data_IF_685405639761
#
_entry.id   IF_685405639761
#
_cell.length_a   1.000
_cell.length_b   1.000
_cell.length_c   1.000
_cell.angle_alpha   90.00
_cell.angle_beta   90.00
_cell.angle_gamma   90.00
#
_symmetry.space_group_name_H-M   'P 1'
#
loop_
_entity.id
_entity.type
_entity.pdbx_description
1 polymer ?
#
# COMPACT_ATOMS: atom_id res chain seq x y z
N UNK A 1 -5.11 9.31 35.20
CA UNK A 1 -5.11 8.60 33.31
C UNK A 1 -4.20 9.93 33.11
N UNK A 2 -2.72 9.48 32.64
CA UNK A 2 -1.91 10.38 32.21
C UNK A 2 -2.35 10.64 30.70
N UNK A 3 -2.73 11.69 30.00
CA UNK A 3 -2.21 11.60 28.76
C UNK A 3 -1.09 11.43 28.67
N UNK A 4 -0.64 9.70 27.19
CA UNK A 4 0.61 9.86 26.96
C UNK A 4 1.08 11.03 26.58
N UNK A 5 2.70 10.84 26.53
CA UNK A 5 3.31 11.99 26.06
C UNK A 5 2.91 12.14 24.73
N UNK A 6 3.43 13.35 24.08
CA UNK A 6 3.15 13.04 22.50
C UNK A 6 3.96 12.46 21.47
N UNK A 7 5.39 12.32 22.30
CA UNK A 7 6.21 11.27 21.46
C UNK A 7 6.08 9.71 21.56
N UNK A 8 4.74 9.20 22.71
CA UNK A 8 4.17 8.26 22.77
C UNK A 8 3.09 7.82 21.51
N UNK A 9 2.28 9.28 21.46
CA UNK A 9 1.27 9.34 21.03
C UNK A 9 1.51 8.72 18.86
N UNK A 10 2.66 10.29 18.70
CA UNK A 10 3.82 9.50 17.42
C UNK A 10 4.07 7.85 17.06
N UNK A 11 4.67 7.84 18.20
CA UNK A 11 5.06 5.87 18.08
C UNK A 11 3.91 5.46 18.42
N UNK A 12 2.70 5.51 18.32
CA UNK A 12 1.64 4.68 18.48
C UNK A 12 1.01 5.06 16.81
N UNK A 13 1.46 5.89 16.79
CA UNK A 13 0.56 6.31 15.06
C UNK A 13 1.74 5.49 14.16
N UNK A 14 2.58 5.77 14.04
CA UNK A 14 4.06 4.96 13.33
C UNK A 14 3.77 3.33 13.30
N UNK A 15 3.65 2.57 14.49
CA UNK A 15 3.20 1.64 14.76
C UNK A 15 2.36 1.28 13.77
N UNK A 16 0.94 1.48 13.57
CA UNK A 16 -0.47 1.67 13.45
C UNK A 16 -0.27 1.91 12.06
N UNK A 17 0.68 2.62 11.64
CA UNK A 17 0.40 3.07 9.70
C UNK A 17 1.25 1.76 9.44
N UNK A 18 2.39 1.23 10.16
CA UNK A 18 3.11 0.02 9.77
C UNK A 18 2.32 -0.87 9.48
N UNK A 19 1.79 -1.35 10.55
CA UNK A 19 0.61 -2.41 10.14
C UNK A 19 -0.38 -2.17 8.99
N UNK A 20 -1.11 -1.09 8.92
CA UNK A 20 -1.80 -0.78 7.76
C UNK A 20 -0.72 -1.16 6.27
N UNK A 21 0.48 -0.09 6.17
CA UNK A 21 1.03 -0.60 5.22
C UNK A 21 1.04 -2.23 4.38
N UNK A 22 1.26 -3.16 5.96
CA UNK A 22 1.68 -4.03 5.54
C UNK A 22 0.54 -5.26 5.43
N UNK A 23 -0.74 -5.13 5.88
CA UNK A 23 -1.72 -5.19 5.26
C UNK A 23 -2.40 -4.63 4.34
N UNK A 24 -2.11 -3.92 3.50
CA UNK A 24 -2.63 -3.35 2.30
C UNK A 24 -1.35 -4.13 1.33
N UNK A 25 -0.26 -4.60 1.65
CA UNK A 25 0.52 -4.76 0.52
C UNK A 25 0.17 -6.38 0.68
N UNK A 26 0.10 -6.75 1.55
CA UNK A 26 -0.71 -8.02 1.23
C UNK A 26 -1.98 -8.48 0.79
N UNK A 27 -2.78 -7.64 0.56
CA UNK A 27 -4.04 -7.47 0.72
C UNK A 27 -3.89 -7.48 -1.10
N UNK A 28 -2.91 -6.55 -2.02
CA UNK A 28 -2.44 -5.70 -3.20
C UNK A 28 -2.09 -7.50 -3.71
N UNK A 29 -0.73 -7.98 -2.88
CA UNK A 29 -0.66 -9.24 -3.92
C UNK A 29 -1.26 -10.57 -3.96
N UNK A 30 -2.24 -10.51 -3.18
CA UNK A 30 -3.30 -11.67 -3.49
C UNK A 30 -4.06 -11.16 -4.83
N UNK A 31 -4.65 -9.45 -4.49
CA UNK A 31 -5.13 -9.13 -6.13
C UNK A 31 -4.61 -9.36 -7.29
N UNK A 32 -3.38 -9.09 -7.21
CA UNK A 32 -2.47 -8.63 -8.52
C UNK A 32 -2.21 -10.35 -8.75
N UNK A 33 -2.09 -11.32 -7.76
CA UNK A 33 -1.96 -13.35 -8.34
C UNK A 33 -3.19 -13.16 -8.87
N UNK A 34 -3.86 -13.12 -8.10
CA UNK A 34 -5.24 -13.11 -8.96
C UNK A 34 -5.39 -13.17 -10.22
N UNK A 35 -5.05 -11.71 -10.76
CA UNK A 35 -5.10 -10.64 -11.56
C UNK A 35 -4.55 -11.44 -12.78
N UNK A 36 -3.49 -11.89 -12.46
CA UNK A 36 -2.18 -12.60 -13.47
C UNK A 36 -2.82 -13.83 -14.07
N UNK A 37 -3.47 -14.83 -12.59
CA UNK A 37 -4.02 -16.04 -12.84
C UNK A 37 -5.11 -15.45 -14.05
N UNK A 38 -6.13 -14.70 -14.00
CA UNK A 38 -7.10 -14.80 -15.17
C UNK A 38 -6.59 -14.47 -16.36
N UNK A 39 -5.95 -13.39 -16.33
CA UNK A 39 -5.20 -12.60 -17.61
C UNK A 39 -4.69 -13.95 -18.35
N UNK A 40 -3.26 -14.76 -17.39
CA UNK A 40 -3.36 -15.78 -18.28
C UNK A 40 -4.75 -16.93 -18.22
N UNK A 41 -6.01 -17.07 -17.99
CA UNK A 41 -6.86 -17.81 -18.33
C UNK A 41 -7.54 -16.89 -19.52
N UNK A 42 -7.62 -15.92 -19.51
CA UNK A 42 -8.25 -14.92 -20.55
C UNK A 42 -7.55 -15.49 -21.91
N UNK A 43 -6.01 -15.39 -22.05
CA UNK A 43 -5.42 -15.86 -23.21
C UNK A 43 -5.08 -16.76 -23.39
N UNK A 44 -5.33 -18.47 -22.73
CA UNK A 44 -5.49 -19.55 -22.91
C UNK A 44 -6.98 -19.79 -23.65
N UNK A 45 -7.98 -18.97 -23.33
CA UNK A 45 -9.20 -19.30 -24.15
C UNK A 45 -9.47 -18.38 -24.79
N UNK A 46 -8.82 -17.22 -25.26
CA UNK A 46 -8.73 -16.61 -26.35
C UNK A 46 -10.54 -15.64 -26.19
N UNK A 47 -10.79 -14.90 -25.21
CA UNK A 47 -11.51 -14.15 -24.86
C UNK A 47 -11.88 -12.95 -24.89
N UNK A 48 -10.64 -12.09 -25.45
CA UNK A 48 -10.41 -11.31 -26.10
C UNK A 48 -10.16 -9.69 -24.97
N UNK A 49 -10.28 -9.26 -25.41
CA UNK A 49 -10.05 -7.76 -24.70
C UNK A 49 -10.30 -7.48 -23.68
N UNK A 50 -12.06 -7.58 -24.25
CA UNK A 50 -12.94 -7.54 -22.68
C UNK A 50 -13.12 -7.84 -21.48
N UNK A 51 -12.09 -9.33 -21.67
CA UNK A 51 -11.51 -9.73 -20.28
C UNK A 51 -9.78 -8.93 -19.76
N UNK A 52 -8.86 -8.91 -20.65
CA UNK A 52 -7.79 -8.35 -20.15
C UNK A 52 -7.68 -6.89 -20.22
N UNK A 53 -8.44 -6.21 -20.61
CA UNK A 53 -8.52 -4.58 -20.05
C UNK A 53 -8.66 -4.30 -18.67
N UNK A 54 -9.46 -5.39 -18.42
CA UNK A 54 -9.86 -4.72 -16.47
C UNK A 54 -9.10 -5.49 -16.28
N UNK A 55 -8.39 -6.43 -16.21
CA UNK A 55 -7.27 -6.97 -15.69
C UNK A 55 -6.02 -6.34 -15.75
N UNK A 56 -5.61 -5.11 -16.49
CA UNK A 56 -4.51 -4.30 -16.74
C UNK A 56 -4.57 -3.47 -15.85
N UNK A 57 -6.15 -3.00 -15.92
CA UNK A 57 -6.69 -1.62 -14.76
C UNK A 57 -6.48 -2.10 -13.94
N UNK A 58 -6.29 -3.35 -13.17
CA UNK A 58 -6.69 -3.72 -11.47
C UNK A 58 -4.85 -3.31 -11.30
N UNK A 59 -4.37 -4.08 -12.21
CA UNK A 59 -2.84 -3.69 -12.36
C UNK A 59 -2.40 -2.54 -12.05
N UNK A 60 -2.52 -1.75 -12.70
CA UNK A 60 -2.70 -0.31 -12.69
C UNK A 60 -2.46 0.50 -11.49
N UNK A 61 -3.88 0.23 -10.73
CA UNK A 61 -4.59 0.59 -9.79
C UNK A 61 -4.00 0.05 -8.34
N UNK A 62 -3.14 -1.13 -8.19
CA UNK A 62 -2.01 -2.10 -7.23
C UNK A 62 -0.90 -0.92 -7.63
N UNK A 63 -0.59 -0.53 -8.87
CA UNK A 63 0.51 -0.02 -8.58
C UNK A 63 0.80 1.73 -8.08
N UNK A 64 -0.37 2.38 -8.26
CA UNK A 64 -1.09 3.54 -7.75
C UNK A 64 -0.89 3.62 -6.69
N UNK A 65 -1.66 2.35 -5.92
CA UNK A 65 -2.21 2.38 -4.08
C UNK A 65 -0.26 2.07 -3.83
N UNK A 66 0.32 0.91 -4.38
CA UNK A 66 1.75 0.73 -4.26
C UNK A 66 2.73 2.71 -3.60
N UNK A 67 2.58 2.96 -4.51
CA UNK A 67 3.24 4.36 -4.87
C UNK A 67 2.88 4.97 -4.20
N UNK A 68 1.60 5.58 -3.55
CA UNK A 68 0.99 6.19 -2.55
C UNK A 68 1.04 5.49 -1.20
N UNK A 69 1.32 4.19 -1.15
CA UNK A 69 2.03 3.67 0.56
C UNK A 69 3.51 4.38 0.72
N UNK A 70 4.11 4.17 -0.25
CA UNK A 70 5.43 4.57 -0.24
C UNK A 70 5.43 6.31 -0.23
N UNK A 71 5.19 6.89 -0.53
CA UNK A 71 4.97 8.18 -0.28
C UNK A 71 4.49 8.71 0.76
N UNK A 72 3.29 8.25 1.65
CA UNK A 72 2.96 8.36 2.77
C UNK A 72 4.28 7.65 3.68
N UNK A 73 5.10 6.60 3.75
CA UNK A 73 6.11 6.10 4.56
C UNK A 73 6.98 7.22 4.35
N UNK A 74 7.66 8.00 3.36
CA UNK A 74 8.71 9.17 3.25
C UNK A 74 7.93 10.27 3.79
N UNK A 75 6.79 11.00 3.86
CA UNK A 75 6.84 11.68 4.82
C UNK A 75 6.23 11.19 6.39
N UNK A 76 6.07 10.51 6.45
CA UNK A 76 6.38 10.05 7.92
C UNK A 76 7.91 10.08 8.59
N UNK A 77 8.41 9.74 7.78
CA UNK A 77 10.05 9.34 8.30
C UNK A 77 10.67 10.97 7.79
N UNK A 78 9.75 11.96 7.37
CA UNK A 78 10.43 13.36 7.81
C UNK A 78 9.79 13.94 8.52
N UNK A 79 8.37 14.02 8.90
CA UNK A 79 8.39 14.08 10.20
C UNK A 79 8.71 13.54 11.42
N UNK A 80 9.20 12.55 11.66
CA UNK A 80 10.02 11.97 12.52
C UNK A 80 11.52 13.05 12.79
N UNK A 81 12.42 13.08 11.68
CA UNK A 81 13.73 14.06 11.74
C UNK A 81 13.38 14.94 12.08
N UNK A 82 12.04 16.02 11.91
CA UNK A 82 11.76 17.31 12.36
C UNK A 82 11.48 17.41 14.02
N UNK A 83 11.38 16.43 14.39
CA UNK A 83 11.27 16.41 15.45
C UNK A 83 12.28 16.21 16.76
N UNK A 84 13.49 15.60 15.95
CA UNK A 84 14.43 14.86 16.42
C UNK A 84 15.57 15.69 16.31
N UNK A 85 15.45 17.44 15.89
CA UNK A 85 16.18 18.31 16.03
C UNK A 85 16.29 19.10 17.11
N UNK A 86 17.20 19.21 17.97
CA UNK A 86 17.48 20.34 19.01
C UNK A 86 17.35 21.66 18.43
N UNK A 87 16.91 22.51 19.19
CA UNK A 87 16.60 24.49 18.48
C UNK A 87 18.31 24.84 18.18
#
# INVERSE_FOLDING_TARGET
MGAGSPAEGDARLRERLSEVYHDLNNSLAVISGNAQLLAELARAEDLGPAFTDPLEDVEAARSDISDALERLDRLRAKTDRQESRPP
#
